data_IF_038380174077
#
_entry.id   IF_038380174077
#
_cell.length_a   1.000
_cell.length_b   1.000
_cell.length_c   1.000
_cell.angle_alpha   90.00
_cell.angle_beta   90.00
_cell.angle_gamma   90.00
#
_symmetry.space_group_name_H-M   'P 1'
#
loop_
_entity.id
_entity.type
_entity.pdbx_description
1 polymer ?
#
# COMPACT_ATOMS: atom_id res chain seq x y z
N UNK A 1 4.45 18.94 5.93
CA UNK A 1 4.18 19.30 6.92
C UNK A 1 2.48 19.91 7.01
N UNK A 2 3.22 21.14 5.89
CA UNK A 2 2.23 22.60 6.33
C UNK A 2 0.94 22.29 5.29
N UNK A 3 0.91 21.38 4.08
CA UNK A 3 -0.22 20.82 3.06
C UNK A 3 -0.93 19.98 4.45
N UNK A 4 -0.79 19.24 5.23
CA UNK A 4 -1.52 18.11 6.09
C UNK A 4 -1.72 19.22 7.32
N UNK A 5 -1.18 20.22 7.39
CA UNK A 5 -1.87 21.37 8.35
C UNK A 5 -3.13 22.36 8.19
N UNK A 6 -2.93 22.23 7.14
CA UNK A 6 -4.62 22.76 6.27
C UNK A 6 -5.39 22.06 6.38
N UNK A 7 -5.40 20.67 5.69
CA UNK A 7 -6.18 19.39 5.81
C UNK A 7 -6.65 19.43 7.33
N UNK A 8 -5.67 19.41 8.48
CA UNK A 8 -6.02 19.38 9.60
C UNK A 8 -6.82 20.02 10.44
N UNK A 9 -6.62 21.38 9.89
CA UNK A 9 -7.19 22.55 10.53
C UNK A 9 -8.89 22.30 9.79
N UNK A 10 -8.64 21.98 8.62
CA UNK A 10 -10.21 21.71 7.72
C UNK A 10 -11.10 20.77 8.43
N UNK A 11 -10.54 19.38 8.70
CA UNK A 11 -10.79 18.48 9.03
C UNK A 11 -11.46 18.58 11.00
N UNK A 12 -10.96 19.81 11.39
CA UNK A 12 -11.59 20.29 12.68
C UNK A 12 -13.01 20.93 12.75
N UNK A 13 -12.73 21.83 11.86
CA UNK A 13 -14.19 22.89 11.28
C UNK A 13 -14.88 22.10 11.15
N UNK A 14 -15.20 20.69 10.23
CA UNK A 14 -16.00 19.81 9.94
C UNK A 14 -16.14 18.90 11.15
N UNK A 15 -15.95 18.38 11.62
CA UNK A 15 -16.17 16.91 12.29
C UNK A 15 -15.57 17.39 13.86
N UNK A 16 -15.22 18.65 14.82
CA UNK A 16 -15.27 18.80 15.85
C UNK A 16 -16.21 18.36 16.82
N UNK A 17 -16.11 17.47 17.97
CA UNK A 17 -17.18 17.48 18.76
C UNK A 17 -17.96 16.09 18.38
N UNK A 18 -17.79 15.76 17.28
CA UNK A 18 -18.92 14.70 16.45
C UNK A 18 -18.44 13.44 16.37
N UNK A 19 -17.53 12.69 17.12
CA UNK A 19 -17.02 11.85 16.99
C UNK A 19 -16.76 11.12 18.55
N UNK A 20 -18.16 11.08 19.13
CA UNK A 20 -18.67 10.45 20.15
C UNK A 20 -19.67 9.31 20.05
N UNK A 21 -19.58 8.36 20.55
CA UNK A 21 -20.65 7.06 20.80
C UNK A 21 -21.46 6.69 21.76
N UNK A 22 -22.17 5.85 21.88
CA UNK A 22 -22.66 5.20 23.20
C UNK A 22 -22.49 3.58 22.68
N UNK A 23 -22.18 3.14 23.89
CA UNK A 23 -22.06 1.55 23.64
C UNK A 23 -23.04 0.71 23.35
N UNK A 24 -24.10 1.18 23.50
CA UNK A 24 -25.55 1.17 23.05
C UNK A 24 -26.10 1.91 21.65
N UNK A 25 -26.26 1.25 20.48
CA UNK A 25 -26.07 2.12 19.04
C UNK A 25 -28.00 2.62 19.00
N UNK A 26 -28.89 2.27 20.17
CA UNK A 26 -29.96 2.87 20.43
C UNK A 26 -30.13 4.01 21.14
N UNK A 27 -29.29 4.54 21.63
CA UNK A 27 -28.89 5.75 22.41
C UNK A 27 -27.99 6.80 21.41
N UNK A 28 -28.67 7.93 21.05
CA UNK A 28 -28.11 8.99 20.49
C UNK A 28 -27.49 10.17 21.31
N UNK A 29 -27.37 10.10 22.67
CA UNK A 29 -27.42 11.19 22.81
C UNK A 29 -26.62 10.56 24.44
N UNK A 30 -25.44 11.82 25.33
CA UNK A 30 -25.04 11.73 26.14
C UNK A 30 -26.08 11.75 27.43
N UNK A 31 -26.73 11.94 27.66
CA UNK A 31 -27.51 11.58 28.98
C UNK A 31 -28.59 10.61 29.00
N UNK A 32 -28.82 9.79 27.65
CA UNK A 32 -29.57 8.69 27.82
C UNK A 32 -28.36 7.71 27.89
N UNK A 33 -26.90 7.71 27.57
CA UNK A 33 -26.49 6.52 27.40
C UNK A 33 -26.11 6.30 28.98
N UNK A 34 -26.71 5.76 29.63
CA UNK A 34 -26.71 5.27 31.26
C UNK A 34 -27.46 3.95 31.24
N UNK A 35 -27.42 3.24 32.86
CA UNK A 35 -27.54 2.29 32.57
C UNK A 35 -26.55 0.85 32.40
N UNK A 36 -27.76 -0.41 32.32
CA UNK A 36 -27.18 -1.32 31.33
C UNK A 36 -27.85 -1.88 30.49
N UNK A 37 -27.45 -2.12 29.14
CA UNK A 37 -27.87 -2.46 27.84
C UNK A 37 -27.66 -4.41 27.36
N UNK A 38 -28.31 -4.90 26.94
CA UNK A 38 -28.06 -6.50 26.59
C UNK A 38 -27.42 -6.53 25.53
N UNK A 39 -26.18 -7.37 25.79
CA UNK A 39 -25.34 -7.68 24.56
C UNK A 39 -25.34 -9.13 23.87
N UNK A 40 -25.83 -8.98 22.93
CA UNK A 40 -26.46 -10.10 22.23
C UNK A 40 -25.34 -11.08 21.64
N UNK A 41 -24.20 -11.71 22.06
CA UNK A 41 -22.79 -12.14 21.18
C UNK A 41 -23.70 -14.05 20.75
N UNK A 42 -23.17 -14.53 19.87
CA UNK A 42 -23.37 -15.91 19.58
C UNK A 42 -23.17 -16.74 20.59
N UNK A 43 -22.66 -16.42 22.35
CA UNK A 43 -22.66 -17.76 23.16
C UNK A 43 -23.84 -17.15 24.15
N UNK A 44 -24.53 -16.07 23.42
CA UNK A 44 -25.32 -15.66 25.25
C UNK A 44 -25.21 -14.27 25.07
N UNK A 45 -26.31 -13.67 26.08
CA UNK A 45 -26.76 -12.58 26.36
C UNK A 45 -26.19 -12.51 27.54
N UNK A 46 -25.53 -10.60 27.67
CA UNK A 46 -25.44 -10.26 28.59
C UNK A 46 -25.06 -9.23 29.22
N UNK A 47 -25.77 -8.33 30.22
CA UNK A 47 -25.93 -7.21 30.75
C UNK A 47 -24.68 -6.14 30.89
N UNK A 48 -23.95 -5.66 30.22
CA UNK A 48 -22.88 -4.56 30.13
C UNK A 48 -23.35 -3.02 30.11
N UNK A 49 -22.78 -2.45 30.60
CA UNK A 49 -23.07 -0.71 31.36
C UNK A 49 -22.97 -0.16 29.87
N UNK A 50 -23.82 0.99 30.09
CA UNK A 50 -23.35 1.91 28.93
C UNK A 50 -22.86 2.81 29.20
N UNK A 51 -21.48 2.96 28.12
CA UNK A 51 -20.31 4.05 28.36
C UNK A 51 -20.68 5.01 27.23
N UNK A 52 -20.67 6.11 27.65
CA UNK A 52 -20.53 7.68 26.25
C UNK A 52 -18.96 7.37 26.02
N UNK A 53 -18.17 7.18 24.92
CA UNK A 53 -17.18 6.95 24.69
C UNK A 53 -16.58 8.11 23.52
N UNK A 54 -15.52 8.12 23.21
CA UNK A 54 -14.98 8.68 21.84
C UNK A 54 -14.11 8.12 21.35
N UNK A 55 -13.84 7.78 19.72
CA UNK A 55 -13.74 7.02 19.16
C UNK A 55 -11.70 7.57 19.28
N UNK A 56 -11.49 6.96 19.03
CA UNK A 56 -9.63 6.80 19.09
C UNK A 56 -8.91 7.65 18.10
N UNK A 57 -9.37 7.64 16.94
CA UNK A 57 -9.11 8.74 15.85
C UNK A 57 -10.63 9.72 15.98
N UNK A 58 -10.28 11.02 16.09
CA UNK A 58 -10.82 12.15 16.12
C UNK A 58 -10.65 13.34 15.91
N UNK A 59 -11.22 14.37 15.36
CA UNK A 59 -10.61 15.70 14.47
C UNK A 59 -11.16 16.65 15.85
N UNK A 60 -10.92 16.47 16.89
CA UNK A 60 -11.93 17.56 18.04
C UNK A 60 -10.68 18.82 18.42
N UNK A 61 -9.44 18.78 18.40
CA UNK A 61 -8.64 19.52 17.76
C UNK A 61 -7.10 19.06 16.85
N UNK A 62 -6.04 20.59 16.36
CA UNK A 62 -5.28 19.83 15.43
C UNK A 62 -4.78 18.83 15.65
N UNK A 63 -4.02 18.81 16.91
CA UNK A 63 -2.83 17.34 17.46
C UNK A 63 -3.82 16.31 16.78
N UNK A 64 -4.82 16.20 17.03
CA UNK A 64 -5.26 14.28 17.17
C UNK A 64 -5.94 14.46 15.46
N UNK A 65 -6.47 15.87 15.14
CA UNK A 65 -6.64 15.59 13.69
C UNK A 65 -5.29 15.12 12.76
N UNK A 66 -3.86 15.77 13.42
CA UNK A 66 -2.66 15.48 12.27
C UNK A 66 -2.76 14.09 12.60
N UNK A 67 -2.91 13.19 14.04
CA UNK A 67 -2.59 11.76 14.33
C UNK A 67 -4.10 11.27 13.26
N UNK A 68 -4.86 11.43 12.89
CA UNK A 68 -5.67 10.72 12.21
C UNK A 68 -5.49 10.49 10.89
N UNK A 69 -5.19 11.72 10.34
CA UNK A 69 -5.08 12.13 8.87
C UNK A 69 -3.58 11.28 8.85
N UNK A 70 -2.57 11.07 9.77
CA UNK A 70 -1.39 10.26 9.37
C UNK A 70 -1.81 9.20 9.33
N UNK A 71 -2.69 8.47 9.56
CA UNK A 71 -3.40 7.24 9.88
C UNK A 71 -4.29 6.91 8.47
N UNK A 72 -4.88 7.57 8.30
CA UNK A 72 -5.40 7.98 7.00
C UNK A 72 -4.43 7.97 6.03
N UNK A 73 -3.24 8.95 6.23
CA UNK A 73 -2.44 8.96 4.84
C UNK A 73 -1.58 7.65 4.64
N UNK A 74 -1.27 6.74 5.65
CA UNK A 74 -0.93 5.24 5.65
C UNK A 74 -1.78 4.24 4.82
N UNK A 75 -2.94 4.56 4.58
CA UNK A 75 -3.54 3.47 4.02
C UNK A 75 -4.09 2.46 5.25
N UNK A 76 -4.05 2.58 6.32
CA UNK A 76 -3.98 1.70 7.22
C UNK A 76 -5.86 2.52 8.07
N UNK A 77 -6.94 1.42 8.32
CA UNK A 77 -7.56 2.02 9.27
C UNK A 77 -9.11 3.07 8.66
N UNK A 78 -8.33 3.58 7.28
CA UNK A 78 -9.38 4.56 6.92
C UNK A 78 -10.42 4.33 6.38
N UNK A 79 -11.20 3.55 6.19
CA UNK A 79 -12.29 3.18 5.74
C UNK A 79 -12.88 2.93 7.22
N UNK A 80 -12.42 2.82 8.39
CA UNK A 80 -13.53 3.13 9.67
C UNK A 80 -13.20 4.40 10.30
N UNK A 81 -12.37 5.41 9.77
CA UNK A 81 -12.41 7.05 10.48
C UNK A 81 -13.17 7.33 9.26
N UNK A 82 -13.22 6.95 8.00
CA UNK A 82 -14.24 7.40 6.94
C UNK A 82 -15.82 6.87 7.34
N UNK A 83 -16.39 6.06 7.90
CA UNK A 83 -17.50 5.51 7.80
C UNK A 83 -17.86 6.23 9.40
N UNK A 84 -17.39 6.68 10.62
CA UNK A 84 -16.81 7.95 11.60
C UNK A 84 -17.52 8.75 11.27
N UNK A 85 -17.07 9.65 10.35
CA UNK A 85 -17.13 10.77 9.76
C UNK A 85 -18.64 10.62 8.95
N UNK A 86 -19.12 9.99 7.89
CA UNK A 86 -20.15 9.80 7.23
C UNK A 86 -21.20 9.69 8.40
N UNK A 87 -20.89 8.46 9.31
CA UNK A 87 -22.35 8.49 10.21
C UNK A 87 -22.36 9.52 11.32
N UNK A 88 -21.10 11.01 11.53
CA UNK A 88 -21.07 11.64 12.57
C UNK A 88 -21.95 13.03 12.28
N UNK A 89 -22.93 13.36 13.40
CA UNK A 89 -24.01 13.89 13.03
C UNK A 89 -23.56 15.30 13.90
N UNK A 90 -24.52 15.69 14.95
CA UNK A 90 -24.23 17.59 15.32
C UNK A 90 -23.19 16.95 16.35
N UNK A 91 -23.07 18.24 17.00
CA UNK A 91 -21.99 18.40 18.38
C UNK A 91 -22.75 17.37 19.56
N UNK A 92 -21.97 16.95 20.22
CA UNK A 92 -22.77 15.92 21.56
C UNK A 92 -23.47 15.19 21.19
N UNK A 93 -23.80 14.51 20.17
CA UNK A 93 -24.73 13.49 19.56
C UNK A 93 -24.10 12.56 18.79
N UNK A 94 -24.50 11.67 19.38
CA UNK A 94 -24.16 10.01 18.73
C UNK A 94 -24.01 9.59 17.32
N UNK A 95 -23.59 8.80 16.54
CA UNK A 95 -23.54 8.51 15.16
C UNK A 95 -25.06 8.02 14.90
N UNK A 96 -25.51 8.66 13.24
CA UNK A 96 -26.49 7.98 13.01
C UNK A 96 -26.12 7.33 11.53
N UNK A 97 -26.14 6.66 10.93
CA UNK A 97 -25.67 5.37 9.97
C UNK A 97 -26.62 6.74 8.69
N UNK A 98 -25.09 6.83 8.26
CA UNK A 98 -25.37 7.49 6.50
C UNK A 98 -25.64 9.15 6.64
N UNK A 99 -26.11 9.49 7.67
CA UNK A 99 -26.30 11.21 7.70
C UNK A 99 -25.64 12.38 7.26
N UNK A 100 -24.67 12.08 7.11
CA UNK A 100 -23.75 13.16 5.89
C UNK A 100 -22.63 12.21 4.93
N UNK A 101 -23.16 11.23 3.79
CA UNK A 101 -22.51 10.73 2.80
C UNK A 101 -21.99 12.27 2.10
N UNK A 102 -22.12 13.42 2.14
CA UNK A 102 -21.05 14.68 1.59
C UNK A 102 -20.00 14.62 1.96
N UNK A 103 -19.49 14.19 3.36
CA UNK A 103 -18.59 14.15 4.27
C UNK A 103 -17.15 13.34 3.91
N UNK A 104 -17.82 12.43 2.93
CA UNK A 104 -16.71 11.80 2.10
C UNK A 104 -15.93 12.32 0.65
N UNK A 105 -16.88 13.51 0.53
CA UNK A 105 -15.55 14.52 -0.53
C UNK A 105 -14.23 14.39 0.31
N UNK A 106 -14.29 15.17 1.45
CA UNK A 106 -13.06 15.47 2.34
C UNK A 106 -11.94 14.51 2.18
N UNK A 107 -12.17 12.97 2.30
CA UNK A 107 -11.44 11.96 2.16
C UNK A 107 -11.23 11.49 0.57
N UNK A 108 -11.91 11.67 -0.14
CA UNK A 108 -11.48 11.51 -1.45
C UNK A 108 -10.73 12.57 -2.16
N UNK A 109 -10.56 14.20 -1.82
CA UNK A 109 -9.99 14.73 -2.28
C UNK A 109 -8.47 15.02 -1.21
N UNK A 110 -8.32 14.21 -0.06
CA UNK A 110 -7.37 14.24 0.31
C UNK A 110 -6.79 13.13 -0.22
N UNK A 111 -7.01 11.83 -0.68
CA UNK A 111 -6.54 10.62 -1.22
C UNK A 111 -6.03 10.86 -2.58
N UNK A 112 -6.48 12.12 -3.08
CA UNK A 112 -6.40 12.26 -4.45
C UNK A 112 -4.53 12.91 -4.74
N UNK A 113 -5.05 13.94 -3.71
CA UNK A 113 -3.98 15.70 -3.77
C UNK A 113 -3.43 15.42 -2.90
N UNK A 114 -2.86 14.64 -1.72
CA UNK A 114 -2.21 14.76 -0.26
C UNK A 114 -1.33 13.34 -1.09
N UNK A 115 -1.13 12.08 -1.60
CA UNK A 115 -0.28 11.54 -2.54
C UNK A 115 0.60 12.10 -3.76
N UNK A 116 -0.66 13.26 -4.94
CA UNK A 116 0.33 13.79 -5.59
C UNK A 116 0.84 14.86 -5.39
N UNK A 117 0.62 16.02 -4.42
CA UNK A 117 2.06 17.02 -3.98
C UNK A 117 2.81 16.30 -3.25
N UNK A 118 2.90 14.90 -1.83
CA UNK A 118 3.35 14.02 -1.48
C UNK A 118 4.47 13.69 -2.10
N UNK A 119 4.14 12.33 -3.15
CA UNK A 119 4.53 11.74 -3.66
C UNK A 119 5.53 12.15 -4.94
N UNK A 120 4.65 13.09 -5.53
CA UNK A 120 5.53 13.79 -6.50
C UNK A 120 6.65 14.55 -5.87
N UNK A 121 6.50 15.52 -4.49
CA UNK A 121 7.92 15.96 -4.38
C UNK A 121 8.67 15.45 -3.77
N UNK A 122 8.25 14.36 -3.56
CA UNK A 122 9.26 13.50 -2.14
C UNK A 122 10.21 12.61 -3.52
N UNK A 123 9.81 12.09 -4.79
CA UNK A 123 10.52 11.96 -5.97
C UNK A 123 11.42 12.45 -6.54
N UNK A 124 10.72 13.70 -6.65
CA UNK A 124 11.79 14.51 -7.21
C UNK A 124 12.98 15.17 -6.40
N UNK A 125 12.56 14.89 -5.29
CA UNK A 125 13.81 15.27 -4.28
C UNK A 125 14.32 14.23 -4.13
N UNK A 126 14.51 13.04 -4.26
CA UNK A 126 15.07 11.86 -4.41
C UNK A 126 16.27 11.34 -5.74
N UNK A 127 15.37 11.87 -6.93
CA UNK A 127 16.14 11.92 -7.93
C UNK A 127 17.17 12.83 -8.13
N UNK A 128 16.59 14.33 -7.37
CA UNK A 128 17.33 15.52 -7.33
C UNK A 128 19.13 14.80 -6.90
N UNK A 129 18.88 14.24 -5.72
CA UNK A 129 20.25 13.43 -4.55
C UNK A 129 20.86 12.50 -5.12
N UNK A 130 20.07 11.54 -5.81
CA UNK A 130 20.86 10.96 -6.83
C UNK A 130 21.76 11.08 -7.67
N UNK A 131 21.28 12.51 -8.40
CA UNK A 131 21.75 13.06 -9.65
C UNK A 131 22.90 13.62 -9.01
N UNK A 132 22.80 14.48 -7.95
CA UNK A 132 23.98 15.31 -7.38
C UNK A 132 25.04 14.28 -6.53
N UNK A 133 24.59 13.13 -6.39
CA UNK A 133 25.56 12.07 -5.72
C UNK A 133 26.40 11.53 -6.70
N UNK A 134 25.61 10.92 -7.84
CA UNK A 134 26.00 10.32 -9.22
C UNK A 134 27.36 11.65 -9.60
N UNK A 135 26.47 12.75 -10.26
CA UNK A 135 27.79 14.04 -10.62
C UNK A 135 29.34 13.94 -9.71
N UNK A 136 28.54 14.04 -8.39
CA UNK A 136 30.06 14.30 -7.25
C UNK A 136 30.77 12.88 -7.45
N UNK A 137 30.08 11.62 -7.33
CA UNK A 137 30.93 10.50 -7.38
C UNK A 137 32.02 10.67 -8.69
N UNK A 138 31.19 11.09 -9.79
CA UNK A 138 31.91 11.49 -11.33
C UNK A 138 33.26 12.54 -11.65
N UNK A 139 32.84 13.70 -10.56
CA UNK A 139 33.46 15.03 -10.69
C UNK A 139 35.28 15.05 -10.68
N UNK A 140 35.56 13.91 -9.57
CA UNK A 140 36.83 13.49 -9.79
C UNK A 140 37.66 12.93 -10.91
N UNK A 141 36.91 12.79 -12.57
CA UNK A 141 37.31 12.00 -13.60
C UNK A 141 37.28 13.21 -15.03
N UNK A 142 38.03 13.89 -15.44
CA UNK A 142 37.91 14.42 -16.81
C UNK A 142 37.74 14.14 -18.00
N UNK A 143 36.79 12.79 -17.77
CA UNK A 143 36.40 12.32 -19.20
C UNK A 143 34.38 11.87 -18.63
N UNK A 144 34.13 12.37 -19.82
CA UNK A 144 32.39 12.03 -20.45
C UNK A 144 32.23 10.98 -19.78
N UNK A 145 30.67 10.61 -19.34
CA UNK A 145 30.10 9.19 -18.97
C UNK A 145 30.21 8.28 -19.63
N UNK A 146 30.17 8.41 -21.34
CA UNK A 146 30.24 7.74 -22.22
C UNK A 146 31.57 7.46 -22.68
N UNK A 147 32.67 8.13 -22.51
CA UNK A 147 33.71 7.81 -22.19
C UNK A 147 34.47 6.94 -21.99
N UNK A 148 33.77 6.85 -20.57
CA UNK A 148 34.35 6.26 -19.46
C UNK A 148 33.49 4.82 -19.49
N UNK A 149 32.23 4.15 -19.81
CA UNK A 149 32.11 3.41 -20.04
C UNK A 149 32.09 2.65 -21.25
N UNK A 150 32.71 3.04 -22.62
CA UNK A 150 33.50 2.13 -23.28
C UNK A 150 35.01 2.12 -23.02
N UNK A 151 35.72 2.91 -21.95
CA UNK A 151 37.31 2.39 -22.35
C UNK A 151 37.15 1.49 -21.13
N UNK A 152 35.64 1.72 -19.99
CA UNK A 152 35.47 -0.14 -19.16
C UNK A 152 35.69 -0.91 -20.26
N UNK A 153 34.93 -0.95 -20.87
CA UNK A 153 34.24 -2.13 -21.23
C UNK A 153 35.10 -2.63 -22.36
N UNK A 154 35.96 -2.00 -22.97
CA UNK A 154 37.07 -2.50 -23.95
C UNK A 154 38.26 -3.23 -22.96
N UNK A 155 38.56 -2.36 -21.54
CA UNK A 155 39.81 -3.24 -20.95
C UNK A 155 39.04 -4.14 -20.37
N UNK A 156 37.72 -4.36 -20.00
CA UNK A 156 37.10 -5.27 -19.31
C UNK A 156 36.62 -6.37 -19.83
N UNK A 157 36.78 -6.19 -21.22
CA UNK A 157 35.65 -7.51 -21.93
C UNK A 157 36.31 -8.39 -22.08
N UNK A 158 36.11 -9.93 -21.58
CA UNK A 158 36.77 -11.28 -21.84
C UNK A 158 35.86 -11.36 -22.95
N UNK A 159 36.60 -12.81 -23.69
CA UNK A 159 36.41 -13.25 -24.99
C UNK A 159 35.41 -14.60 -24.06
N UNK A 160 33.90 -14.62 -25.04
CA UNK A 160 32.64 -15.44 -24.48
C UNK A 160 33.40 -16.91 -24.43
N UNK A 161 33.97 -17.99 -23.48
CA UNK A 161 34.43 -19.47 -23.79
C UNK A 161 32.88 -19.81 -24.06
N UNK A 162 32.74 -20.28 -25.34
CA UNK A 162 31.92 -21.53 -26.07
C UNK A 162 32.14 -22.50 -26.25
N UNK A 163 32.36 -23.64 -25.50
CA UNK A 163 32.59 -25.16 -25.32
C UNK A 163 32.38 -25.67 -26.82
N UNK A 164 32.75 -25.88 -27.76
CA UNK A 164 32.31 -26.22 -29.17
C UNK A 164 33.79 -27.54 -28.93
N UNK A 165 32.81 -29.10 -29.46
CA UNK A 165 33.76 -30.02 -29.43
C UNK A 165 34.81 -30.37 -30.50
N UNK A 166 35.85 -30.37 -30.43
CA UNK A 166 36.83 -30.70 -31.28
C UNK A 166 36.05 -31.55 -32.78
N UNK A 167 35.55 -32.45 -31.98
CA UNK A 167 35.46 -33.71 -33.47
C UNK A 167 33.87 -32.85 -34.39
N UNK A 168 33.66 -32.82 -35.04
CA UNK A 168 32.81 -32.52 -36.23
C UNK A 168 31.79 -34.04 -36.73
N UNK A 169 32.32 -35.47 -36.66
CA UNK A 169 31.83 -36.79 -36.76
C UNK A 169 31.40 -37.19 -35.60
N UNK A 170 31.84 -36.73 -34.19
CA UNK A 170 31.21 -37.63 -33.59
C UNK A 170 30.12 -37.20 -32.62
N UNK A 171 29.35 -38.25 -32.24
CA UNK A 171 28.14 -37.99 -31.62
C UNK A 171 27.97 -37.04 -30.78
N UNK A 172 28.78 -36.42 -29.74
CA UNK A 172 29.59 -35.21 -29.03
C UNK A 172 28.90 -34.26 -30.02
N UNK A 173 28.84 -33.44 -30.87
CA UNK A 173 29.07 -32.47 -31.71
C UNK A 173 27.49 -32.63 -32.07
N UNK A 174 27.17 -33.97 -32.56
CA UNK A 174 25.32 -33.84 -32.96
C UNK A 174 24.61 -33.41 -31.87
N UNK A 175 25.12 -34.02 -30.72
CA UNK A 175 24.05 -33.72 -29.21
C UNK A 175 24.42 -32.22 -28.86
N UNK A 176 25.53 -31.87 -29.04
CA UNK A 176 26.03 -29.83 -28.87
C UNK A 176 25.25 -29.40 -29.96
N UNK A 177 25.58 -29.58 -31.07
CA UNK A 177 24.03 -28.54 -32.38
C UNK A 177 22.90 -28.98 -31.26
N UNK A 178 22.54 -30.28 -31.31
CA UNK A 178 20.89 -30.47 -30.81
C UNK A 178 20.66 -29.16 -29.48
N UNK A 179 21.03 -29.58 -28.92
CA UNK A 179 20.79 -28.77 -27.30
C UNK A 179 21.29 -27.45 -27.80
N UNK A 180 22.47 -26.65 -28.15
CA UNK A 180 22.23 -25.26 -28.87
C UNK A 180 21.46 -24.81 -29.76
N UNK A 181 20.33 -25.89 -30.22
CA UNK A 181 19.54 -25.60 -31.04
C UNK A 181 18.59 -24.70 -30.59
N UNK A 182 17.82 -23.83 -31.02
CA UNK A 182 16.64 -22.83 -31.05
C UNK A 182 15.73 -24.01 -30.51
N UNK A 183 14.97 -24.29 -31.64
CA UNK A 183 14.16 -25.44 -31.05
C UNK A 183 13.78 -26.46 -29.65
N UNK A 184 15.29 -27.04 -29.69
CA UNK A 184 15.10 -27.43 -27.95
C UNK A 184 15.13 -26.17 -26.98
N UNK A 185 15.48 -25.01 -27.00
CA UNK A 185 15.33 -23.95 -26.30
C UNK A 185 13.44 -23.72 -26.05
N UNK A 186 13.13 -23.60 -26.96
CA UNK A 186 11.79 -23.21 -27.10
C UNK A 186 11.04 -24.43 -26.66
N UNK A 187 11.02 -25.85 -27.09
CA UNK A 187 11.05 -27.13 -25.91
C UNK A 187 11.15 -27.02 -24.64
N UNK A 188 12.32 -26.78 -23.68
CA UNK A 188 12.17 -26.31 -22.25
C UNK A 188 11.57 -25.65 -21.80
N UNK A 189 11.31 -24.37 -22.75
CA UNK A 189 10.51 -22.80 -22.33
C UNK A 189 9.37 -23.39 -21.93
N UNK A 190 8.85 -24.25 -23.47
CA UNK A 190 7.42 -24.98 -23.10
C UNK A 190 7.25 -25.79 -21.68
N UNK A 191 7.90 -26.67 -21.89
CA UNK A 191 7.82 -27.69 -20.92
C UNK A 191 7.56 -26.83 -19.20
N UNK A 192 8.85 -25.97 -18.52
CA UNK A 192 8.50 -24.91 -17.82
C UNK A 192 7.21 -24.37 -17.53
N UNK A 193 6.59 -23.67 -19.01
CA UNK A 193 5.60 -23.11 -18.75
C UNK A 193 4.20 -23.86 -18.36
N UNK A 194 4.07 -25.00 -19.04
CA UNK A 194 3.35 -26.10 -19.15
C UNK A 194 3.29 -26.74 -17.33
N UNK A 195 4.30 -27.06 -16.73
CA UNK A 195 4.76 -27.49 -15.35
C UNK A 195 4.01 -26.40 -14.75
N UNK A 196 4.14 -24.83 -14.94
CA UNK A 196 3.50 -23.99 -13.97
C UNK A 196 2.33 -23.46 -13.78
N UNK A 197 1.65 -24.15 -15.36
CA UNK A 197 -0.31 -24.12 -15.46
C UNK A 197 -0.50 -25.06 -14.46
N UNK A 198 0.37 -26.40 -14.84
CA UNK A 198 -0.11 -28.07 -13.74
C UNK A 198 0.04 -27.23 -12.48
N UNK A 199 0.87 -26.51 -11.65
CA UNK A 199 0.85 -26.03 -10.45
C UNK A 199 -0.21 -25.30 -10.31
N UNK A 200 -0.36 -24.00 -11.07
CA UNK A 200 -1.74 -23.07 -10.87
C UNK A 200 -2.96 -23.67 -10.89
N UNK A 201 -3.05 -25.33 -11.78
CA UNK A 201 -4.55 -26.07 -11.87
C UNK A 201 -4.17 -26.83 -10.40
N UNK A 202 -3.29 -26.83 -9.87
CA UNK A 202 -3.94 -27.89 -8.39
C UNK A 202 -4.77 -26.71 -7.67
N UNK A 203 -6.06 -27.11 -8.08
CA UNK A 203 -7.33 -26.64 -6.88
C UNK A 203 -7.96 -27.34 -5.63
N UNK A 204 -8.29 -27.15 -4.97
CA UNK A 204 -8.18 -27.73 -3.44
C UNK A 204 -9.24 -28.61 -3.05
N UNK A 205 -9.21 -30.09 -4.82
CA UNK A 205 -10.17 -31.08 -4.31
C UNK A 205 -9.78 -32.10 -2.75
N UNK A 206 -8.57 -31.80 -1.64
CA UNK A 206 -8.50 -31.73 -0.37
C UNK A 206 -8.79 -31.19 0.63
N UNK A 207 -9.70 -30.15 0.75
CA UNK A 207 -10.20 -29.67 1.91
C UNK A 207 -12.33 -29.48 1.75
N UNK A 208 -12.65 -30.79 1.36
CA UNK A 208 -13.73 -30.90 1.30
C UNK A 208 -14.55 -32.08 1.87
N UNK A 209 -13.17 -33.33 2.81
CA UNK A 209 -13.49 -34.46 3.61
C UNK A 209 -12.59 -34.60 4.66
N UNK A 210 -12.56 -33.20 5.31
CA UNK A 210 -12.37 -33.54 6.81
C UNK A 210 -13.48 -32.26 7.23
#
# INVERSE_FOLDING_TARGET
>A
MLFMFIFAVIAVQLFKGKFFYCTDESKGLEKDCRGQFLDFNRDGVEAKPREWKKYEFHYDNVLWAFLTLFTVSTGEGWPMVLKHSVDATYEDKGPSPGFRMETSIFYVVYFVVFPFFFVNIFVALIIITFQEQGDKAMSECSLEKNERACIDFAINAKPLTRYMPANKQSFQYKMWKFVVSPPFEYAIMSLIALNTVVLMMKFELYCKNL
#
